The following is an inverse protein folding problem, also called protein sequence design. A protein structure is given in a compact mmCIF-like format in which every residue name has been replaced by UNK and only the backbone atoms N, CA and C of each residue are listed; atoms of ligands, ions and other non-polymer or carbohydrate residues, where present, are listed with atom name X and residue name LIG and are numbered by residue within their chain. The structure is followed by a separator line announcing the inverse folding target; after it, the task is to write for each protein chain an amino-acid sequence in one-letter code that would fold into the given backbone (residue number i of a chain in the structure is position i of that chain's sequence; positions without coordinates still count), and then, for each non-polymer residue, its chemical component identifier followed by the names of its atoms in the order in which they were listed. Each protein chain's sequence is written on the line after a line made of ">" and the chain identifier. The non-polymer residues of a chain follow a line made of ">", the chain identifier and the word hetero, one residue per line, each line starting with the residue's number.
data_IF_906217195953
#
_entry.id   IF_906217195953
#
_cell.length_a   1.000
_cell.length_b   1.000
_cell.length_c   1.000
_cell.angle_alpha   90.00
_cell.angle_beta   90.00
_cell.angle_gamma   90.00
#
_symmetry.space_group_name_H-M   'P 1'
#
loop_
_entity.id
_entity.type
_entity.pdbx_description
1 polymer ?
#
# COMPACT_ATOMS: atom_id res chain seq x y z
N UNK A 1 -24.27 74.57 17.72
CA UNK A 1 -23.17 74.68 18.79
C UNK A 1 -21.72 74.43 18.55
N UNK A 2 -20.54 75.14 18.85
CA UNK A 2 -19.22 74.82 18.94
C UNK A 2 -19.35 73.38 19.68
N UNK A 3 -20.01 73.47 20.99
CA UNK A 3 -19.99 72.48 22.16
C UNK A 3 -20.65 70.86 22.01
N UNK A 4 -22.30 71.34 21.26
CA UNK A 4 -22.52 70.28 20.65
C UNK A 4 -21.76 69.14 19.81
N UNK A 5 -21.26 70.17 18.73
CA UNK A 5 -19.95 69.34 18.01
C UNK A 5 -18.62 68.83 18.98
N UNK A 6 -18.09 68.92 19.91
CA UNK A 6 -17.27 68.57 20.78
C UNK A 6 -17.87 67.05 21.54
N UNK A 7 -19.30 67.44 22.34
CA UNK A 7 -20.01 66.63 22.80
C UNK A 7 -20.37 64.96 21.72
N UNK A 8 -20.80 65.25 20.50
CA UNK A 8 -20.88 64.13 19.73
C UNK A 8 -19.59 63.50 18.87
N UNK A 9 -18.82 64.17 19.23
CA UNK A 9 -17.43 63.87 18.35
C UNK A 9 -16.97 62.62 19.73
N UNK A 10 -16.72 63.27 21.28
CA UNK A 10 -16.42 62.62 22.31
C UNK A 10 -17.04 61.43 22.72
N UNK A 11 -18.14 61.81 22.36
CA UNK A 11 -19.32 60.43 22.89
C UNK A 11 -19.06 59.28 21.48
N UNK A 12 -18.65 59.87 20.29
CA UNK A 12 -18.42 59.10 19.18
C UNK A 12 -17.01 58.04 18.93
N UNK A 13 -15.98 58.82 19.75
CA UNK A 13 -14.97 58.17 19.94
C UNK A 13 -14.89 57.81 20.87
N UNK A 14 -15.46 57.80 22.05
CA UNK A 14 -15.60 56.85 23.28
C UNK A 14 -16.79 55.62 23.16
N UNK A 15 -17.90 55.41 21.75
CA UNK A 15 -18.26 54.25 22.02
C UNK A 15 -17.11 53.47 20.56
N UNK A 16 -16.86 54.46 19.78
CA UNK A 16 -16.20 53.86 18.68
C UNK A 16 -15.02 52.82 18.97
N UNK A 17 -14.07 53.21 19.89
CA UNK A 17 -12.98 53.19 19.93
C UNK A 17 -12.89 51.45 20.48
N UNK A 18 -13.76 51.35 21.77
CA UNK A 18 -13.78 50.19 22.55
C UNK A 18 -14.37 48.97 21.23
N UNK A 19 -15.76 49.33 20.70
CA UNK A 19 -16.21 48.11 19.79
C UNK A 19 -15.77 47.90 18.52
N UNK A 20 -13.92 48.97 18.13
CA UNK A 20 -13.28 48.71 17.25
C UNK A 20 -12.39 47.70 17.90
N UNK A 21 -11.72 47.23 19.16
CA UNK A 21 -10.81 46.53 19.68
C UNK A 21 -11.28 45.62 20.01
N UNK A 22 -12.37 45.32 20.35
CA UNK A 22 -13.00 44.50 20.92
C UNK A 22 -14.00 43.23 18.71
N UNK A 23 -13.97 44.46 17.89
CA UNK A 23 -14.29 43.49 16.77
C UNK A 23 -13.09 42.98 16.17
N UNK A 24 -11.55 43.46 16.87
CA UNK A 24 -10.47 43.13 16.33
C UNK A 24 -9.89 42.32 17.20
N UNK A 25 -9.69 42.24 18.35
CA UNK A 25 -9.93 40.94 19.62
C UNK A 25 -10.85 39.66 18.70
N UNK A 26 -11.68 39.82 18.81
CA UNK A 26 -12.60 38.64 18.16
C UNK A 26 -12.23 38.24 16.73
N UNK A 27 -11.70 38.69 15.64
CA UNK A 27 -11.60 38.73 15.04
C UNK A 27 -10.14 37.75 14.81
N UNK A 28 -9.22 38.15 15.83
CA UNK A 28 -8.02 37.62 15.97
C UNK A 28 -8.43 36.09 16.49
N UNK A 29 -8.88 36.04 17.58
CA UNK A 29 -8.98 34.98 18.31
C UNK A 29 -10.09 33.66 17.62
N UNK A 30 -10.83 34.59 16.94
CA UNK A 30 -11.67 33.22 15.86
C UNK A 30 -10.42 33.27 14.75
N UNK A 31 -9.45 33.41 14.03
CA UNK A 31 -8.94 33.51 13.57
C UNK A 31 -7.71 32.57 14.13
N UNK A 32 -7.20 32.60 15.13
CA UNK A 32 -6.40 31.82 15.84
C UNK A 32 -6.87 30.47 16.03
N UNK A 33 -8.31 30.29 16.85
CA UNK A 33 -9.25 29.17 16.81
C UNK A 33 -9.00 28.58 15.56
N UNK A 34 -9.75 28.86 14.69
CA UNK A 34 -9.82 28.26 13.61
C UNK A 34 -8.80 27.83 12.82
N UNK A 35 -7.49 28.54 13.10
CA UNK A 35 -6.45 27.74 12.36
C UNK A 35 -5.66 26.83 13.19
N UNK A 36 -6.26 26.78 14.72
CA UNK A 36 -5.44 25.13 15.32
C UNK A 36 -6.63 24.25 14.96
N UNK A 37 -7.25 24.55 14.57
CA UNK A 37 -8.89 23.73 15.01
C UNK A 37 -8.31 22.97 13.15
N UNK A 38 -8.75 24.02 12.35
CA UNK A 38 -8.19 22.80 10.99
C UNK A 38 -6.88 22.34 10.99
N UNK A 39 -5.54 22.67 11.35
CA UNK A 39 -4.34 22.11 11.65
C UNK A 39 -4.52 20.62 12.43
N UNK A 40 -5.61 20.62 13.40
CA UNK A 40 -5.60 19.54 14.12
C UNK A 40 -6.36 18.42 13.68
N UNK A 41 -7.67 18.82 12.71
CA UNK A 41 -8.27 17.94 11.95
C UNK A 41 -7.75 17.69 10.73
N UNK A 42 -6.57 18.54 9.84
CA UNK A 42 -6.44 17.68 8.56
C UNK A 42 -4.89 16.79 9.00
N UNK A 43 -4.17 17.23 10.27
CA UNK A 43 -3.48 15.93 10.40
C UNK A 43 -3.86 14.90 11.20
N UNK A 44 -5.13 14.43 11.88
CA UNK A 44 -5.81 13.78 11.83
C UNK A 44 -6.34 12.62 10.98
N UNK A 45 -7.14 13.97 10.07
CA UNK A 45 -7.11 13.37 8.23
C UNK A 45 -6.26 12.87 7.80
N UNK A 46 -5.07 13.02 7.85
CA UNK A 46 -4.12 12.36 6.87
C UNK A 46 -3.74 11.14 7.55
N UNK A 47 -3.12 11.09 9.27
CA UNK A 47 -2.76 10.16 10.02
C UNK A 47 -3.58 8.70 9.12
N UNK A 48 -5.04 9.13 9.63
CA UNK A 48 -5.92 8.30 9.40
C UNK A 48 -5.87 7.45 8.07
N UNK A 49 -5.52 8.33 6.79
CA UNK A 49 -5.51 7.92 5.82
C UNK A 49 -4.22 7.29 5.43
N UNK A 50 -3.08 7.39 5.99
CA UNK A 50 -1.95 6.85 5.66
C UNK A 50 -2.31 5.64 6.30
N UNK A 51 -2.87 5.64 7.86
CA UNK A 51 -2.93 4.07 8.53
C UNK A 51 -3.80 2.83 7.77
N UNK A 52 -5.26 3.74 6.66
CA UNK A 52 -5.60 2.91 6.15
C UNK A 52 -5.38 2.52 4.48
N UNK A 53 -4.26 2.92 4.24
CA UNK A 53 -3.34 2.40 3.18
C UNK A 53 -2.35 2.09 3.11
N UNK A 54 -1.39 1.93 4.77
CA UNK A 54 -0.71 0.71 4.98
C UNK A 54 -1.49 -0.23 5.68
N UNK A 55 -2.57 -0.03 6.52
CA UNK A 55 -3.31 -1.44 6.88
C UNK A 55 -3.51 -2.00 5.47
N UNK A 56 -4.46 -1.52 4.48
CA UNK A 56 -4.39 -2.02 3.12
C UNK A 56 -3.23 -2.96 2.39
N UNK A 57 -2.49 -2.03 2.18
CA UNK A 57 -1.06 -2.41 1.35
C UNK A 57 -0.60 -3.95 2.84
N UNK A 58 -0.67 -4.68 3.93
CA UNK A 58 -0.37 -5.05 4.95
C UNK A 58 -1.27 -6.08 4.91
N UNK A 59 -2.56 -6.07 4.19
CA UNK A 59 -3.37 -6.90 4.31
C UNK A 59 -3.33 -7.64 2.75
N UNK A 60 -2.81 -6.64 1.97
CA UNK A 60 -2.51 -7.60 0.63
C UNK A 60 -1.19 -8.36 0.65
N UNK A 61 -0.42 -8.16 1.44
CA UNK A 61 0.59 -8.73 1.58
C UNK A 61 0.41 -10.20 2.73
N UNK A 62 -0.24 -10.14 3.70
CA UNK A 62 -0.30 -10.89 4.46
C UNK A 62 -1.08 -12.28 3.92
N UNK A 63 -2.14 -12.05 3.10
CA UNK A 63 -3.20 -12.53 1.98
C UNK A 63 -2.17 -13.26 1.05
N UNK A 64 -1.18 -12.83 0.40
CA UNK A 64 -0.68 -13.58 -0.73
C UNK A 64 0.42 -14.63 -0.25
N UNK A 65 0.82 -14.32 1.13
CA UNK A 65 1.62 -15.23 1.91
C UNK A 65 0.66 -16.86 2.11
N UNK A 66 -0.40 -16.21 2.17
CA UNK A 66 -0.90 -17.50 2.73
C UNK A 66 -1.69 -17.80 1.53
N UNK A 67 -1.98 -17.77 0.43
CA UNK A 67 -2.53 -17.85 -0.76
C UNK A 67 -1.38 -18.82 -1.50
N UNK A 68 -0.03 -18.63 -1.31
CA UNK A 68 1.26 -19.05 -1.81
C UNK A 68 1.67 -20.41 -1.39
N UNK A 69 1.17 -20.56 0.13
CA UNK A 69 1.27 -21.74 0.81
C UNK A 69 0.04 -22.87 0.55
N UNK A 70 -0.96 -22.62 0.28
CA UNK A 70 -2.51 -23.40 -0.44
C UNK A 70 -1.82 -23.52 -1.79
N UNK A 71 -1.57 -22.61 -3.10
CA UNK A 71 -0.71 -23.01 -3.88
C UNK A 71 0.30 -23.96 -3.69
N UNK A 72 1.37 -23.95 -3.06
CA UNK A 72 2.27 -24.55 -3.28
C UNK A 72 1.61 -26.16 -2.38
N UNK A 73 0.87 -26.36 -1.34
CA UNK A 73 0.81 -27.32 -1.28
C UNK A 73 0.09 -28.22 -2.02
N UNK A 74 -1.48 -27.53 -2.91
CA UNK A 74 -1.95 -27.98 -4.05
C UNK A 74 -1.27 -28.42 -5.31
N UNK A 75 -0.10 -27.68 -5.68
CA UNK A 75 0.66 -28.60 -6.82
C UNK A 75 1.61 -29.07 -6.38
N UNK A 76 2.35 -29.47 -5.21
CA UNK A 76 2.67 -30.45 -4.62
C UNK A 76 1.79 -31.96 -4.67
N UNK A 77 0.78 -32.18 -4.15
CA UNK A 77 -0.55 -33.24 -4.70
C UNK A 77 -0.24 -33.70 -6.17
N UNK A 78 0.06 -32.45 -7.16
CA UNK A 78 -0.27 -32.58 -8.82
C UNK A 78 1.23 -32.85 -9.50
N UNK A 79 2.23 -33.13 -8.78
CA UNK A 79 3.86 -33.57 -8.86
C UNK A 79 3.47 -34.94 -10.23
N UNK A 80 3.14 -35.64 -9.91
CA UNK A 80 2.57 -37.34 -10.86
C UNK A 80 1.92 -36.01 -11.90
N UNK A 81 1.38 -35.25 -12.17
CA UNK A 81 0.62 -34.70 -13.47
C UNK A 81 1.30 -34.47 -13.88
N UNK A 82 2.52 -33.42 -13.49
CA UNK A 82 3.20 -32.51 -14.09
C UNK A 82 4.30 -33.23 -14.67
N UNK A 83 4.63 -34.44 -14.26
CA UNK A 83 5.43 -35.62 -15.11
C UNK A 83 4.96 -36.03 -16.64
N UNK A 84 3.70 -36.28 -15.77
CA UNK A 84 3.06 -37.49 -17.14
C UNK A 84 2.31 -36.98 -18.02
N UNK A 85 1.99 -35.62 -17.91
CA UNK A 85 0.90 -34.51 -18.45
C UNK A 85 1.13 -33.10 -18.11
N UNK A 86 2.22 -32.62 -18.96
CA UNK A 86 2.40 -31.24 -18.81
C UNK A 86 1.35 -30.03 -18.88
N UNK A 87 0.56 -30.15 -20.24
CA UNK A 87 -0.87 -29.38 -20.60
C UNK A 87 -2.09 -29.55 -19.46
N UNK A 88 -1.99 -30.59 -18.81
CA UNK A 88 -2.96 -30.49 -17.94
C UNK A 88 -2.20 -29.95 -16.69
N UNK A 89 -1.30 -30.12 -16.52
CA UNK A 89 -0.32 -29.34 -15.21
C UNK A 89 -1.12 -27.80 -15.65
N UNK A 90 -0.14 -27.32 -16.87
CA UNK A 90 -0.34 -26.04 -17.24
C UNK A 90 -1.94 -25.57 -16.69
N UNK A 91 -2.89 -26.36 -17.28
CA UNK A 91 -4.14 -25.81 -17.17
C UNK A 91 -4.47 -26.02 -16.03
N UNK A 92 -3.85 -26.53 -14.84
CA UNK A 92 -4.37 -26.70 -13.41
C UNK A 92 -3.62 -25.42 -12.77
N UNK A 93 -2.78 -24.73 -13.49
CA UNK A 93 -2.10 -23.84 -12.92
C UNK A 93 -2.63 -22.33 -13.10
N UNK A 94 -3.49 -22.28 -14.41
CA UNK A 94 -4.50 -21.41 -14.81
C UNK A 94 -5.13 -21.39 -13.87
N UNK A 95 -5.97 -22.33 -13.61
CA UNK A 95 -7.06 -22.62 -12.55
C UNK A 95 -6.74 -21.49 -10.92
N UNK A 96 -5.40 -22.31 -10.66
CA UNK A 96 -5.03 -21.73 -9.42
C UNK A 96 -4.93 -20.09 -9.87
N UNK A 97 -4.28 -19.78 -10.73
CA UNK A 97 -4.20 -18.42 -10.88
C UNK A 97 -5.40 -17.83 -11.00
N UNK A 98 -6.50 -17.80 -11.42
CA UNK A 98 -8.34 -17.63 -11.30
C UNK A 98 -8.49 -17.96 -10.29
N UNK A 99 -8.41 -18.39 -9.51
CA UNK A 99 -9.32 -19.05 -8.31
C UNK A 99 -8.95 -18.31 -6.98
N UNK A 100 -7.45 -18.10 -6.55
CA UNK A 100 -6.84 -16.91 -5.88
C UNK A 100 -6.61 -15.76 -5.97
N UNK A 101 -7.18 -15.55 -7.17
CA UNK A 101 -7.18 -13.74 -7.33
C UNK A 101 -5.57 -13.60 -7.32
N UNK A 102 -4.98 -14.07 -7.85
CA UNK A 102 -3.46 -13.69 -8.16
C UNK A 102 -3.44 -13.49 -9.48
N UNK A 103 -2.12 -12.61 -9.73
CA UNK A 103 -2.61 -11.68 -11.33
C UNK A 103 -1.04 -12.53 -11.52
N UNK A 104 -0.37 -12.90 -11.40
CA UNK A 104 0.71 -13.88 -11.86
C UNK A 104 1.20 -14.73 -11.29
N UNK A 105 1.41 -16.17 -11.92
CA UNK A 105 1.67 -16.98 -11.80
C UNK A 105 3.24 -17.64 -11.92
N UNK A 106 3.99 -18.11 -12.25
CA UNK A 106 5.49 -18.75 -12.10
C UNK A 106 6.08 -19.74 -11.24
N UNK A 107 6.48 -20.46 -12.16
CA UNK A 107 7.43 -21.68 -11.25
C UNK A 107 8.84 -21.28 -12.21
N UNK A 108 10.00 -20.89 -11.57
CA UNK A 108 11.35 -20.85 -11.91
C UNK A 108 12.10 -21.70 -10.94
N UNK A 109 12.73 -21.63 -11.62
CA UNK A 109 14.45 -22.40 -10.92
C UNK A 109 14.98 -21.39 -10.19
N UNK A 110 16.27 -22.26 -9.52
CA UNK A 110 17.10 -21.40 -8.72
C UNK A 110 18.07 -20.55 -9.39
N UNK A 111 17.87 -20.57 -10.51
CA UNK A 111 18.89 -19.51 -11.15
C UNK A 111 17.77 -18.07 -11.63
N UNK A 112 16.64 -18.23 -11.07
CA UNK A 112 15.66 -17.19 -11.64
C UNK A 112 15.01 -17.37 -12.95
N UNK A 113 15.25 -18.30 -13.52
CA UNK A 113 14.58 -18.77 -15.11
C UNK A 113 13.38 -19.13 -14.76
N UNK A 114 12.81 -18.56 -15.93
CA UNK A 114 11.22 -19.44 -15.90
C UNK A 114 11.07 -20.72 -16.88
N UNK A 115 10.05 -21.78 -15.86
CA UNK A 115 10.25 -22.92 -16.25
C UNK A 115 8.51 -22.88 -16.67
N UNK A 116 7.83 -22.24 -16.18
CA UNK A 116 6.24 -22.43 -16.67
C UNK A 116 5.33 -21.61 -16.18
N UNK A 117 4.71 -20.75 -16.87
CA UNK A 117 3.97 -19.71 -16.51
C UNK A 117 2.38 -19.96 -16.55
N UNK A 118 1.09 -19.49 -15.98
CA UNK A 118 0.35 -19.87 -15.90
C UNK A 118 -0.81 -18.98 -16.85
N UNK A 119 0.16 -17.90 -17.45
CA UNK A 119 -0.63 -17.03 -18.37
C UNK A 119 0.80 -16.23 -19.19
N UNK A 120 0.24 -16.13 -20.01
CA UNK A 120 1.35 -15.48 -21.04
C UNK A 120 1.81 -13.97 -20.50
N UNK A 121 1.93 -13.81 -19.65
CA UNK A 121 2.56 -12.82 -18.92
C UNK A 121 3.85 -12.45 -19.18
N UNK A 122 4.67 -10.66 -19.24
CA UNK A 122 6.35 -10.93 -19.08
C UNK A 122 6.68 -11.24 -18.25
N UNK A 123 7.28 -12.40 -17.57
CA UNK A 123 8.22 -12.83 -16.37
C UNK A 123 9.03 -11.98 -16.56
N UNK A 124 9.75 -10.66 -15.65
CA UNK A 124 10.31 -10.09 -15.01
C UNK A 124 11.46 -10.43 -13.91
N UNK A 125 12.29 -11.49 -14.10
CA UNK A 125 13.34 -11.95 -13.51
C UNK A 125 13.92 -11.62 -12.04
N UNK A 126 13.21 -12.52 -11.13
CA UNK A 126 13.23 -11.92 -9.35
C UNK A 126 14.51 -12.00 -9.22
N UNK A 127 14.84 -11.38 -7.73
CA UNK A 127 16.61 -10.99 -7.90
C UNK A 127 17.07 -12.27 -6.74
N UNK A 128 18.14 -12.49 -7.13
CA UNK A 128 18.53 -13.89 -6.82
C UNK A 128 19.16 -13.85 -5.33
N UNK A 129 19.05 -12.72 -4.60
CA UNK A 129 18.81 -12.93 -3.52
C UNK A 129 17.80 -13.69 -2.70
N UNK A 130 16.87 -13.06 -3.11
CA UNK A 130 15.22 -13.40 -2.91
C UNK A 130 15.60 -15.24 -2.81
N UNK A 131 15.72 -15.72 -4.14
CA UNK A 131 16.04 -17.34 -3.77
C UNK A 131 16.82 -17.68 -3.01
N UNK A 132 17.75 -17.21 -3.12
CA UNK A 132 18.57 -17.37 -2.61
C UNK A 132 18.21 -17.97 -0.86
N UNK A 133 17.31 -16.67 -0.28
CA UNK A 133 16.45 -16.52 0.82
C UNK A 133 15.70 -17.96 1.43
N UNK A 134 15.44 -18.38 0.58
CA UNK A 134 14.18 -19.64 0.06
C UNK A 134 14.83 -20.72 0.07
N UNK A 135 15.62 -20.84 -0.69
CA UNK A 135 16.77 -22.09 -0.65
C UNK A 135 16.65 -22.86 0.15
N UNK A 136 16.59 -22.45 1.68
CA UNK A 136 17.01 -23.66 2.61
C UNK A 136 15.78 -23.30 3.98
N UNK A 137 14.75 -22.49 3.54
CA UNK A 137 13.70 -22.33 4.41
C UNK A 137 12.24 -22.79 3.71
N UNK A 138 11.59 -23.52 4.50
CA UNK A 138 10.21 -23.84 3.72
C UNK A 138 9.14 -23.30 3.74
N UNK A 139 9.45 -21.75 4.35
CA UNK A 139 8.87 -20.49 4.66
C UNK A 139 8.32 -19.70 3.23
N UNK A 140 7.30 -19.42 3.03
CA UNK A 140 7.24 -18.29 1.97
C UNK A 140 8.02 -16.87 2.66
N UNK A 141 8.49 -16.34 1.08
CA UNK A 141 9.60 -15.02 1.23
C UNK A 141 8.30 -14.11 0.68
N UNK A 142 8.28 -13.12 1.76
CA UNK A 142 7.10 -11.42 1.05
C UNK A 142 8.30 -11.30 0.09
N UNK A 143 7.86 -10.50 -1.24
CA UNK A 143 8.76 -9.27 -1.75
C UNK A 143 7.51 -8.07 -2.22
N UNK A 144 8.40 -6.44 -1.58
CA UNK A 144 7.67 -5.89 -1.38
C UNK A 144 8.70 -4.88 -2.70
N UNK A 145 7.57 -4.57 -3.51
CA UNK A 145 8.23 -3.82 -4.76
C UNK A 145 6.89 -2.19 -4.64
N UNK A 146 7.07 -1.25 -3.58
CA UNK A 146 6.42 -0.29 -3.88
C UNK A 146 6.50 0.78 -5.21
N UNK A 147 7.61 0.78 -5.60
CA UNK A 147 8.03 1.50 -6.96
C UNK A 147 7.45 0.78 -8.42
N UNK A 148 7.11 -0.32 -8.25
CA UNK A 148 6.45 -0.99 -9.11
C UNK A 148 4.66 -1.48 -9.08
N UNK A 149 4.28 -0.95 -7.52
CA UNK A 149 2.97 -1.25 -7.26
C UNK A 149 2.34 -3.01 -7.15
N UNK A 150 3.60 -3.18 -6.75
CA UNK A 150 3.46 -5.12 -7.08
C UNK A 150 3.61 -5.92 -5.42
N UNK A 151 3.00 -6.60 -4.75
CA UNK A 151 3.32 -7.28 -3.35
C UNK A 151 3.80 -8.72 -4.16
N UNK A 152 4.47 -9.65 -3.92
CA UNK A 152 4.87 -11.07 -4.89
C UNK A 152 5.25 -11.55 -3.09
N UNK A 153 5.42 -13.14 -3.65
CA UNK A 153 6.09 -14.24 -2.82
C UNK A 153 6.56 -14.96 -3.22
N UNK A 154 7.68 -16.05 -2.61
CA UNK A 154 7.95 -16.81 -3.44
C UNK A 154 8.22 -17.85 -2.47
N UNK A 155 8.07 -18.87 -2.68
CA UNK A 155 8.43 -20.38 -1.82
C UNK A 155 9.41 -21.75 -2.70
N UNK A 156 10.11 -22.47 -1.86
CA UNK A 156 10.73 -23.57 -2.72
C UNK A 156 9.12 -24.77 -2.83
N UNK A 157 9.14 -25.15 -3.99
CA UNK A 157 8.60 -26.32 -4.03
C UNK A 157 8.80 -27.66 -3.61
N UNK A 158 8.67 -28.61 -2.72
CA UNK A 158 9.72 -29.61 -1.98
C UNK A 158 9.23 -30.92 -2.93
N UNK A 159 8.37 -31.20 -3.41
CA UNK A 159 8.46 -32.14 -3.96
C UNK A 159 9.39 -32.42 -5.98
N UNK A 160 9.12 -30.90 -6.46
CA UNK A 160 10.02 -30.57 -7.15
C UNK A 160 11.35 -30.66 -7.07
N UNK A 161 12.31 -30.53 -8.67
CA UNK A 161 13.47 -30.47 -8.44
C UNK A 161 13.26 -29.12 -8.52
N UNK A 162 14.98 -28.74 -8.20
CA UNK A 162 15.29 -27.34 -8.22
C UNK A 162 13.78 -26.31 -9.11
N UNK A 163 12.64 -26.49 -8.23
CA UNK A 163 12.02 -25.18 -8.43
C UNK A 163 11.25 -24.57 -7.52
N UNK A 164 10.62 -23.56 -7.82
CA UNK A 164 10.24 -22.10 -6.68
C UNK A 164 9.04 -21.65 -7.55
N UNK A 165 7.89 -21.76 -6.77
CA UNK A 165 6.91 -20.95 -7.17
C UNK A 165 6.74 -19.51 -6.43
N UNK A 166 6.94 -18.87 -7.48
CA UNK A 166 6.54 -17.02 -7.38
C UNK A 166 5.16 -16.58 -8.25
N UNK A 167 4.97 -16.01 -7.25
CA UNK A 167 3.16 -15.25 -7.32
C UNK A 167 2.77 -13.31 -7.00
N UNK A 168 2.64 -12.85 -8.14
CA UNK A 168 2.61 -11.77 -7.80
C UNK A 168 1.06 -11.03 -8.04
N UNK A 169 1.33 -9.89 -7.10
CA UNK A 169 -0.47 -9.39 -7.02
C UNK A 169 -0.33 -8.01 -7.22
N UNK A 170 -0.69 -7.58 -7.69
CA UNK A 170 -1.11 -5.63 -8.36
C UNK A 170 -1.51 -5.22 -7.31
N UNK A 171 -0.73 -3.97 -6.54
CA UNK A 171 -1.49 -2.96 -5.70
C UNK A 171 -2.00 -2.11 -6.47
N UNK A 172 -3.17 -1.35 -5.74
CA UNK A 172 -3.83 -0.21 -6.29
C UNK A 172 -2.60 0.70 -6.37
N UNK A 173 -2.71 1.45 -7.63
CA UNK A 173 -1.47 2.05 -7.38
C UNK A 173 -1.71 3.72 -6.95
N UNK A 174 -2.85 4.22 -7.06
CA UNK A 174 -3.25 5.23 -6.06
C UNK A 174 -2.66 4.86 -4.73
N UNK A 175 -2.89 4.23 -4.40
CA UNK A 175 -2.76 3.82 -2.75
C UNK A 175 -1.09 3.47 -2.49
N UNK A 176 -0.83 3.24 -3.34
CA UNK A 176 0.61 2.87 -3.36
C UNK A 176 1.46 4.32 -3.08
N UNK A 177 1.37 4.86 -4.09
CA UNK A 177 1.75 6.21 -4.73
C UNK A 177 1.64 7.21 -3.36
N UNK A 178 0.57 6.97 -2.91
CA UNK A 178 0.11 7.88 -1.55
C UNK A 178 0.82 7.51 -0.17
N UNK A 179 1.31 5.93 -0.44
CA UNK A 179 2.37 6.00 0.92
C UNK A 179 3.03 6.58 0.61
N UNK A 180 3.71 6.11 -0.52
CA UNK A 180 5.75 6.73 -1.08
C UNK A 180 5.29 8.51 -1.10
N UNK A 181 4.58 8.99 -1.14
CA UNK A 181 4.43 9.90 -0.53
C UNK A 181 4.43 10.76 0.53
N UNK A 182 3.53 10.03 1.62
CA UNK A 182 3.21 10.35 3.02
C UNK A 182 4.66 10.00 3.29
N UNK A 183 5.48 8.45 3.02
CA UNK A 183 6.42 8.67 3.70
C UNK A 183 7.61 9.31 3.37
N UNK A 184 7.44 10.00 2.22
CA UNK A 184 8.84 11.33 1.72
C UNK A 184 8.16 12.19 2.87
N UNK A 185 7.07 13.10 2.93
CA UNK A 185 6.24 13.98 3.94
C UNK A 185 6.51 13.83 5.21
N UNK A 186 6.63 13.04 5.81
CA UNK A 186 6.91 12.30 7.18
C UNK A 186 8.49 12.23 7.97
N UNK A 187 9.44 11.92 6.66
CA UNK A 187 11.13 12.43 7.21
C UNK A 187 11.55 13.26 6.74
N UNK A 188 10.55 14.46 6.89
CA UNK A 188 11.31 16.09 6.72
C UNK A 188 10.62 16.66 8.46
#
# INVERSE_FOLDING_TARGET
>A
SVANRKYIISFGLFTLIPSLLIAIFSLFIFSFALEKYFDKKITTAVNNSYEIAKNYVDEKRNKIQSEIVLIAFDLNKYYNIYKSDPDRFKAFLNTQNLIRDIDQLYLINSAGELIISANDYNYIKIEDQAIQMVKSDDRPLKIINAPENRSAAVIRLQNFEDTFLYVVKSLDKNISNYLIESEEALNF
#
